data_IF_261710190866
#
_entry.id   IF_261710190866
#
_cell.length_a   1.000
_cell.length_b   1.000
_cell.length_c   1.000
_cell.angle_alpha   90.00
_cell.angle_beta   90.00
_cell.angle_gamma   90.00
#
_symmetry.space_group_name_H-M   'P 1'
#
loop_
_entity.id
_entity.type
_entity.pdbx_description
1 polymer ?
#
# COMPACT_ATOMS: atom_id res chain seq x y z
N UNK A 1 15.80 56.25 11.37
CA UNK A 1 15.32 54.71 10.60
C UNK A 1 14.85 54.34 11.78
N UNK A 2 13.63 54.29 11.40
CA UNK A 2 12.49 53.80 12.29
C UNK A 2 11.81 52.83 11.67
N UNK A 3 12.01 51.91 12.13
CA UNK A 3 11.16 50.19 12.10
C UNK A 3 9.76 50.00 12.23
N UNK A 4 8.75 49.85 11.18
CA UNK A 4 7.40 49.34 11.37
C UNK A 4 6.61 48.05 11.57
N UNK A 5 6.37 48.12 12.89
CA UNK A 5 6.00 46.78 12.85
C UNK A 5 4.88 46.09 12.09
N UNK A 6 4.78 45.37 11.34
CA UNK A 6 3.97 44.31 10.83
C UNK A 6 3.66 42.77 11.38
N UNK A 7 2.68 43.41 12.53
CA UNK A 7 2.27 42.81 13.72
C UNK A 7 0.72 42.65 13.53
N UNK A 8 0.47 42.56 12.71
CA UNK A 8 -0.97 41.65 13.41
C UNK A 8 -1.57 41.27 11.66
N UNK A 9 -0.76 40.30 11.70
CA UNK A 9 -1.43 39.14 10.09
C UNK A 9 -1.14 37.91 10.50
N UNK A 10 -1.05 37.58 12.01
CA UNK A 10 -0.89 36.39 12.52
C UNK A 10 -1.83 35.83 13.43
N UNK A 11 -2.47 36.45 13.54
CA UNK A 11 -3.95 36.07 14.30
C UNK A 11 -5.29 35.55 13.68
N UNK A 12 -5.18 35.43 12.49
CA UNK A 12 -6.57 35.14 11.31
C UNK A 12 -6.84 33.46 11.19
N UNK A 13 -5.50 32.69 11.59
CA UNK A 13 -5.40 31.68 11.32
C UNK A 13 -6.03 30.86 12.06
N UNK A 14 -6.22 31.29 13.66
CA UNK A 14 -6.57 29.82 14.50
C UNK A 14 -8.32 29.71 14.62
N UNK A 15 -9.21 30.36 13.50
CA UNK A 15 -10.82 30.46 14.01
C UNK A 15 -11.17 29.48 12.72
N UNK A 16 -11.00 28.56 11.91
CA UNK A 16 -11.08 27.74 11.40
C UNK A 16 -11.96 26.07 11.52
N UNK A 17 -11.64 25.90 13.53
CA UNK A 17 -12.73 24.49 13.58
C UNK A 17 -13.06 24.56 14.82
N UNK A 18 -14.66 25.46 14.30
CA UNK A 18 -15.61 25.45 15.51
C UNK A 18 -16.76 24.57 14.74
N UNK A 19 -16.66 23.34 14.96
CA UNK A 19 -18.12 22.73 14.56
C UNK A 19 -18.99 22.80 15.35
N UNK A 20 -20.43 22.73 14.46
CA UNK A 20 -21.48 23.12 15.73
C UNK A 20 -21.81 21.45 15.84
N UNK A 21 -22.37 21.93 17.12
CA UNK A 21 -22.49 20.71 18.14
C UNK A 21 -23.99 19.79 17.68
N UNK A 22 -24.67 20.27 16.80
CA UNK A 22 -26.25 19.55 16.38
C UNK A 22 -26.69 19.10 15.39
N UNK A 23 -25.06 17.77 15.73
CA UNK A 23 -25.59 16.38 14.27
C UNK A 23 -26.04 15.73 14.97
N UNK A 24 -27.27 15.00 14.91
CA UNK A 24 -27.92 13.72 15.42
C UNK A 24 -26.93 13.07 15.19
N UNK A 25 -26.32 11.94 16.65
CA UNK A 25 -25.53 10.80 16.36
C UNK A 25 -26.20 9.52 16.28
N UNK A 26 -26.62 9.12 15.14
CA UNK A 26 -26.55 7.66 15.06
C UNK A 26 -25.40 7.03 14.28
N UNK A 27 -24.18 7.09 14.34
CA UNK A 27 -23.16 6.45 13.97
C UNK A 27 -23.70 5.13 14.84
N UNK A 28 -23.55 3.80 14.33
CA UNK A 28 -23.68 2.52 15.35
C UNK A 28 -22.20 2.73 15.13
N UNK A 29 -21.66 2.50 16.97
CA UNK A 29 -20.63 2.13 17.35
C UNK A 29 -20.53 0.69 16.97
N UNK A 30 -19.88 0.42 15.75
CA UNK A 30 -19.20 -1.24 15.19
C UNK A 30 -17.90 -1.11 16.71
N UNK A 31 -18.52 -2.40 17.80
CA UNK A 31 -17.44 -3.05 18.47
C UNK A 31 -16.52 -3.09 17.94
N UNK A 32 -15.68 -2.39 17.80
CA UNK A 32 -14.30 -2.85 17.38
C UNK A 32 -13.84 -4.13 18.69
N UNK A 33 -14.05 -5.19 18.33
CA UNK A 33 -13.25 -6.16 18.73
C UNK A 33 -11.77 -6.08 18.58
N UNK A 34 -11.03 -5.90 19.69
CA UNK A 34 -9.61 -5.72 19.30
C UNK A 34 -9.07 -6.69 19.37
N UNK A 35 -8.60 -7.19 18.68
CA UNK A 35 -7.87 -8.38 17.88
C UNK A 35 -6.79 -7.92 18.68
N UNK A 36 -6.54 -8.91 19.31
CA UNK A 36 -5.02 -9.33 19.92
C UNK A 36 -4.00 -8.93 19.06
N UNK A 37 -2.73 -8.10 19.03
CA UNK A 37 -1.82 -8.36 17.63
C UNK A 37 -1.17 -9.07 17.88
N UNK A 38 -1.92 -9.72 16.66
CA UNK A 38 -1.02 -11.02 16.98
C UNK A 38 0.49 -11.23 16.58
N UNK A 39 1.67 -10.97 17.46
CA UNK A 39 2.87 -11.01 17.46
C UNK A 39 3.11 -12.12 16.40
N UNK A 40 3.59 -11.37 14.89
CA UNK A 40 4.17 -12.06 13.73
C UNK A 40 5.40 -12.31 14.15
N UNK A 41 6.30 -13.83 14.02
CA UNK A 41 6.67 -14.05 14.35
C UNK A 41 8.16 -13.38 13.09
N UNK A 42 9.57 -12.83 13.56
CA UNK A 42 10.19 -12.56 12.76
C UNK A 42 10.30 -13.74 12.44
N UNK A 43 10.03 -13.18 10.58
CA UNK A 43 10.27 -14.05 9.85
C UNK A 43 12.19 -14.53 9.32
N UNK A 44 12.64 -15.81 9.81
CA UNK A 44 13.82 -16.52 9.08
C UNK A 44 14.35 -15.74 7.77
N UNK A 45 14.76 -14.94 7.19
CA UNK A 45 15.33 -14.66 6.11
C UNK A 45 15.56 -15.74 5.54
N UNK A 46 16.61 -16.90 5.96
CA UNK A 46 16.79 -17.89 5.16
C UNK A 46 15.54 -18.73 4.49
N UNK A 47 14.79 -19.09 5.49
CA UNK A 47 13.55 -19.45 4.81
C UNK A 47 12.36 -19.00 4.04
N UNK A 48 12.94 -17.39 4.23
CA UNK A 48 12.28 -16.66 3.09
C UNK A 48 12.86 -17.12 1.68
N UNK A 49 14.12 -16.61 1.65
CA UNK A 49 15.15 -16.94 0.63
C UNK A 49 14.58 -18.30 -0.27
N UNK A 50 15.04 -19.51 0.89
CA UNK A 50 14.17 -20.89 0.05
C UNK A 50 13.44 -20.87 0.06
N UNK A 51 12.79 -20.32 0.13
CA UNK A 51 10.96 -20.09 -0.94
C UNK A 51 11.01 -19.32 -1.90
N UNK A 52 10.95 -18.14 -1.45
CA UNK A 52 11.35 -17.08 -3.23
C UNK A 52 12.11 -16.89 -4.06
N UNK A 53 13.34 -17.63 -3.64
CA UNK A 53 14.24 -17.29 -4.74
C UNK A 53 14.68 -18.73 -5.37
N UNK A 54 13.80 -19.25 -5.69
CA UNK A 54 13.73 -20.34 -6.25
C UNK A 54 14.04 -20.66 -7.89
N UNK A 55 13.90 -19.27 -8.52
CA UNK A 55 13.46 -19.34 -10.16
C UNK A 55 11.77 -19.65 -10.52
N UNK A 56 11.03 -19.67 -9.58
CA UNK A 56 9.48 -20.20 -9.58
C UNK A 56 8.42 -19.02 -9.39
N UNK A 57 7.89 -19.06 -9.70
CA UNK A 57 6.15 -17.85 -9.50
C UNK A 57 5.47 -18.86 -9.08
N UNK A 58 5.01 -17.75 -8.16
CA UNK A 58 3.62 -18.57 -7.37
C UNK A 58 2.34 -17.65 -7.68
N UNK A 59 0.98 -18.28 -8.14
CA UNK A 59 -0.17 -18.17 -8.67
C UNK A 59 -1.16 -18.23 -7.38
N UNK A 60 -1.92 -17.42 -6.96
CA UNK A 60 -3.33 -17.51 -6.41
C UNK A 60 -4.12 -16.90 -6.75
N UNK A 61 -5.50 -17.63 -6.18
CA UNK A 61 -6.54 -17.15 -7.32
C UNK A 61 -7.81 -17.07 -6.36
N UNK A 62 -8.25 -16.04 -6.30
CA UNK A 62 -9.43 -15.34 -5.35
C UNK A 62 -10.95 -14.87 -5.61
N UNK A 63 -11.81 -15.37 -5.22
CA UNK A 63 -13.19 -15.05 -5.51
C UNK A 63 -13.38 -13.00 -5.14
N UNK A 64 -13.57 -12.57 -5.69
CA UNK A 64 -13.33 -11.08 -5.31
C UNK A 64 -14.66 -10.41 -5.58
N UNK A 65 -15.41 -9.39 -4.39
CA UNK A 65 -16.36 -8.55 -4.33
C UNK A 65 -16.02 -7.18 -4.48
N UNK A 66 -15.74 -6.43 -5.70
CA UNK A 66 -15.52 -5.26 -5.90
C UNK A 66 -16.40 -3.96 -5.52
N UNK A 67 -16.56 -3.06 -5.06
CA UNK A 67 -17.73 -1.61 -5.15
C UNK A 67 -17.54 -1.24 -5.94
N UNK A 68 -18.29 -0.54 -6.87
CA UNK A 68 -18.50 0.36 -7.59
C UNK A 68 -19.79 0.92 -8.17
N UNK A 69 -20.04 2.63 -7.43
CA UNK A 69 -21.14 3.30 -7.74
C UNK A 69 -22.22 2.62 -6.79
N UNK A 70 -21.76 2.12 -6.02
CA UNK A 70 -22.36 1.79 -4.69
C UNK A 70 -23.10 0.51 -4.53
N UNK A 71 -22.67 -0.51 -5.64
CA UNK A 71 -22.96 -1.81 -5.93
C UNK A 71 -22.24 -2.51 -5.67
N UNK A 72 -22.23 -3.78 -5.09
CA UNK A 72 -21.36 -5.19 -5.41
C UNK A 72 -21.06 -5.82 -6.92
N UNK A 73 -20.46 -5.61 -7.10
CA UNK A 73 -19.91 -6.67 -8.40
C UNK A 73 -18.88 -7.85 -7.94
N UNK A 74 -19.40 -9.05 -8.25
CA UNK A 74 -18.73 -9.95 -8.43
C UNK A 74 -17.72 -10.62 -9.26
N UNK A 75 -16.79 -10.82 -8.83
CA UNK A 75 -15.40 -10.96 -10.28
C UNK A 75 -14.31 -12.28 -9.54
N UNK A 76 -13.50 -11.63 -10.24
CA UNK A 76 -11.61 -12.61 -9.92
C UNK A 76 -10.79 -11.58 -9.47
N UNK A 77 -10.00 -12.07 -8.86
CA UNK A 77 -8.75 -11.81 -8.76
C UNK A 77 -7.30 -12.64 -8.93
N UNK A 78 -6.20 -12.24 -9.54
CA UNK A 78 -5.45 -13.22 -9.49
C UNK A 78 -4.34 -12.50 -9.06
N UNK A 79 -3.10 -13.05 -7.98
CA UNK A 79 -2.21 -12.69 -7.79
C UNK A 79 -0.72 -13.55 -8.10
N UNK A 80 0.06 -12.64 -8.76
CA UNK A 80 1.64 -13.75 -9.51
C UNK A 80 2.50 -13.15 -8.71
N UNK A 81 3.20 -13.88 -7.83
CA UNK A 81 4.53 -13.55 -7.64
C UNK A 81 5.64 -14.10 -7.91
N UNK A 82 6.59 -13.44 -8.41
CA UNK A 82 7.91 -13.72 -9.06
C UNK A 82 9.45 -13.25 -8.52
N UNK A 83 10.24 -13.45 -8.82
CA UNK A 83 11.60 -12.82 -8.82
C UNK A 83 11.66 -12.43 -10.23
N UNK A 84 12.13 -10.87 -10.16
CA UNK A 84 12.97 -10.95 -11.67
C UNK A 84 14.29 -9.95 -11.54
N UNK A 85 15.15 -9.76 -12.01
CA UNK A 85 16.08 -8.56 -11.83
C UNK A 85 15.85 -7.40 -12.18
N UNK A 86 16.32 -6.21 -10.73
CA UNK A 86 16.20 -5.34 -11.40
C UNK A 86 17.55 -4.46 -11.01
N UNK A 87 17.16 -3.12 -11.95
CA UNK A 87 18.59 -2.36 -11.79
C UNK A 87 18.24 -1.22 -10.20
N UNK A 88 19.57 -1.60 -9.54
CA UNK A 88 19.61 -0.14 -8.05
C UNK A 88 19.74 1.06 -8.94
N UNK A 89 20.13 1.38 -9.65
CA UNK A 89 20.53 2.94 -9.85
C UNK A 89 19.50 3.02 -10.88
N UNK A 90 19.10 2.43 -11.96
CA UNK A 90 17.73 3.17 -12.64
C UNK A 90 16.55 2.98 -12.28
N UNK A 91 16.46 1.69 -10.81
CA UNK A 91 15.13 1.40 -10.70
C UNK A 91 14.00 0.96 -11.89
N UNK A 92 14.75 -0.24 -12.74
CA UNK A 92 13.88 -0.58 -13.84
C UNK A 92 14.18 -1.76 -13.93
N UNK A 93 12.97 -2.91 -14.69
CA UNK A 93 13.28 -4.32 -14.52
C UNK A 93 14.89 -4.47 -15.61
N UNK A 94 15.58 -5.20 -15.40
CA UNK A 94 16.41 -5.86 -16.25
C UNK A 94 16.53 -6.92 -17.06
N UNK A 95 16.65 -6.65 -18.67
CA UNK A 95 16.71 -7.70 -19.72
C UNK A 95 18.17 -8.62 -19.78
N UNK A 96 19.28 -7.63 -18.87
CA UNK A 96 20.19 -8.22 -19.70
C UNK A 96 20.95 -8.16 -18.10
N UNK A 97 20.44 -8.79 -16.89
CA UNK A 97 21.69 -8.87 -15.93
C UNK A 97 23.10 -9.42 -15.62
N UNK A 98 23.27 -9.74 -16.64
CA UNK A 98 24.65 -10.41 -17.08
C UNK A 98 25.70 -9.10 -17.14
N UNK A 99 25.38 -8.54 -17.95
CA UNK A 99 26.05 -7.21 -18.59
C UNK A 99 26.24 -6.72 -17.84
N UNK A 100 25.69 -6.16 -16.07
CA UNK A 100 25.96 -5.48 -14.86
C UNK A 100 25.55 -5.87 -14.19
N UNK A 101 26.33 -7.10 -13.39
CA UNK A 101 26.01 -7.73 -12.34
C UNK A 101 25.88 -6.99 -11.11
N UNK A 102 26.65 -5.89 -11.48
CA UNK A 102 26.41 -5.35 -9.92
C UNK A 102 25.72 -4.49 -9.73
N UNK A 103 24.64 -3.68 -10.67
CA UNK A 103 23.43 -3.34 -10.38
C UNK A 103 22.35 -4.06 -10.36
N UNK A 104 22.62 -5.34 -10.98
CA UNK A 104 21.42 -6.17 -10.72
C UNK A 104 21.12 -6.66 -9.24
N UNK A 105 19.85 -6.37 -8.84
CA UNK A 105 19.39 -6.99 -7.77
C UNK A 105 17.78 -7.82 -8.36
N UNK A 106 17.81 -8.95 -7.29
CA UNK A 106 16.63 -10.10 -7.52
C UNK A 106 15.73 -9.30 -6.76
N UNK A 107 14.69 -8.66 -7.02
CA UNK A 107 12.99 -8.43 -6.35
C UNK A 107 12.04 -9.18 -6.58
N UNK A 108 10.79 -9.21 -5.32
CA UNK A 108 9.63 -10.19 -5.62
C UNK A 108 8.97 -9.09 -5.83
N UNK A 109 8.08 -9.46 -7.35
CA UNK A 109 7.45 -8.67 -8.07
C UNK A 109 6.02 -9.65 -8.23
N UNK A 110 5.14 -8.77 -7.34
CA UNK A 110 3.49 -8.92 -7.45
C UNK A 110 2.35 -8.22 -8.73
N UNK A 111 2.24 -8.79 -9.28
CA UNK A 111 1.11 -8.60 -10.63
C UNK A 111 -0.38 -8.69 -10.19
N UNK A 112 -0.76 -7.99 -9.73
CA UNK A 112 -2.20 -8.14 -9.27
C UNK A 112 -3.21 -7.81 -10.29
N UNK A 113 -4.40 -9.06 -10.52
CA UNK A 113 -5.50 -8.96 -11.87
C UNK A 113 -6.38 -8.46 -10.92
N UNK A 114 -7.27 -8.12 -11.11
CA UNK A 114 -8.41 -7.88 -11.26
C UNK A 114 -9.57 -8.00 -12.48
N UNK A 115 -10.43 -8.96 -12.62
CA UNK A 115 -11.97 -9.13 -13.20
C UNK A 115 -12.58 -9.03 -13.04
N UNK A 116 -13.75 -7.37 -13.18
CA UNK A 116 -15.36 -7.84 -12.85
C UNK A 116 -16.01 -6.56 -13.64
N UNK A 117 -17.37 -6.90 -13.92
CA UNK A 117 -18.04 -5.85 -14.58
C UNK A 117 -17.78 -3.91 -14.69
N UNK A 118 -17.48 -3.54 -15.12
CA UNK A 118 -17.39 -2.32 -14.75
C UNK A 118 -17.98 -1.34 -15.43
#
# INVERSE_FOLDING_TARGET
>A
MKYLPLWPVLLVLYASCHAPDDAPASVARSDVEQSEAATVGAVDPRQFTEYWYTGQGELNSYALTQWRYGEPRAGEAVLVFVTEPFSQRKQVKLDRPEADPTDAVSVLKLNHIRKFPT
#
